data_IF_093433203676
#
_entry.id   IF_093433203676
#
_cell.length_a   1.000
_cell.length_b   1.000
_cell.length_c   1.000
_cell.angle_alpha   90.00
_cell.angle_beta   90.00
_cell.angle_gamma   90.00
#
_symmetry.space_group_name_H-M   'P 1'
#
loop_
_entity.id
_entity.type
_entity.pdbx_description
1 polymer ?
#
# COMPACT_ATOMS: atom_id res chain seq x y z
N UNK A 1 20.94 7.02 7.59
CA UNK A 1 21.84 6.22 6.85
C UNK A 1 21.11 7.69 5.67
N UNK A 2 21.04 7.77 4.57
CA UNK A 2 20.95 8.40 3.50
C UNK A 2 21.19 7.53 1.90
N UNK A 3 20.27 6.82 1.69
CA UNK A 3 19.95 6.95 0.33
C UNK A 3 19.88 7.67 -0.73
N UNK A 4 20.53 7.82 -2.38
CA UNK A 4 20.25 8.16 -3.50
C UNK A 4 19.23 7.83 -3.91
N UNK A 5 18.66 8.50 -4.98
CA UNK A 5 17.89 8.38 -5.78
C UNK A 5 17.91 6.98 -6.44
N UNK A 6 19.13 6.78 -6.97
CA UNK A 6 19.37 5.84 -7.85
C UNK A 6 19.50 4.39 -6.35
N UNK A 7 20.24 4.70 -5.59
CA UNK A 7 19.87 3.03 -4.45
C UNK A 7 18.28 3.08 -4.25
N UNK A 8 17.38 3.95 -4.36
CA UNK A 8 16.14 3.75 -3.64
C UNK A 8 15.41 3.15 -4.92
N UNK A 9 15.57 3.81 -5.83
CA UNK A 9 15.11 2.79 -7.15
C UNK A 9 15.25 1.60 -7.55
N UNK A 10 16.81 1.04 -7.46
CA UNK A 10 17.48 0.04 -7.09
C UNK A 10 16.32 -1.17 -6.51
N UNK A 11 16.11 -0.70 -5.28
CA UNK A 11 15.20 -1.04 -3.81
C UNK A 11 14.24 -1.38 -4.16
N UNK A 12 13.31 -0.47 -4.90
CA UNK A 12 12.21 -0.01 -4.70
C UNK A 12 10.97 -1.03 -6.00
N UNK A 13 12.18 -1.00 -7.26
CA UNK A 13 11.76 -1.34 -8.17
C UNK A 13 11.12 -2.89 -8.15
N UNK A 14 9.90 -3.16 -9.26
CA UNK A 14 9.44 -4.83 -9.17
C UNK A 14 9.03 -4.91 -8.09
N UNK A 15 8.50 -3.90 -6.93
CA UNK A 15 8.15 -4.48 -5.68
C UNK A 15 6.84 -5.32 -6.08
N UNK A 16 6.98 -6.21 -5.55
CA UNK A 16 5.77 -7.43 -5.53
C UNK A 16 4.41 -6.90 -4.81
N UNK A 17 4.68 -5.53 -3.75
CA UNK A 17 3.56 -4.74 -2.97
C UNK A 17 3.60 -3.63 -2.72
N UNK A 18 3.05 -2.81 -3.11
CA UNK A 18 2.62 -1.35 -2.59
C UNK A 18 1.81 -1.28 -1.56
N UNK A 19 2.72 -0.49 -0.35
CA UNK A 19 1.86 -0.62 0.92
C UNK A 19 1.66 0.99 1.23
N UNK A 20 1.00 1.47 1.48
CA UNK A 20 0.92 2.85 2.56
C UNK A 20 -0.30 3.09 2.91
N UNK A 21 -0.03 4.64 3.51
CA UNK A 21 -0.89 5.07 4.08
C UNK A 21 -1.67 6.45 3.28
N UNK A 22 -3.09 6.75 3.60
CA UNK A 22 -3.28 7.87 3.27
C UNK A 22 -3.19 8.31 2.25
N UNK A 23 -2.98 9.18 1.08
CA UNK A 23 -2.07 10.82 0.94
C UNK A 23 -0.36 9.80 0.32
N UNK A 24 0.14 8.67 0.93
CA UNK A 24 1.54 8.42 0.78
C UNK A 24 2.00 8.20 -1.10
N UNK A 25 1.32 8.71 -1.68
CA UNK A 25 1.55 8.85 -3.07
C UNK A 25 1.49 7.54 -3.28
N UNK A 26 0.61 6.42 -3.08
CA UNK A 26 0.65 5.05 -3.40
C UNK A 26 0.40 5.08 -4.80
N UNK A 27 -0.01 5.84 -5.52
CA UNK A 27 -0.55 5.95 -7.21
C UNK A 27 1.16 5.71 -8.34
N UNK A 28 1.81 6.46 -7.46
CA UNK A 28 3.05 6.33 -8.28
C UNK A 28 4.04 4.83 -7.75
N UNK A 29 3.66 4.08 -6.97
CA UNK A 29 3.97 2.81 -6.92
C UNK A 29 3.96 1.97 -7.94
N UNK A 30 2.24 2.14 -8.76
CA UNK A 30 1.78 1.50 -9.27
C UNK A 30 2.63 1.73 -10.70
N UNK A 31 3.56 2.56 -10.91
CA UNK A 31 4.20 2.65 -11.97
C UNK A 31 5.59 2.00 -12.34
N UNK A 32 5.95 1.31 -11.22
CA UNK A 32 7.30 1.21 -10.99
C UNK A 32 7.29 -0.38 -10.39
N UNK A 33 6.15 -1.07 -9.84
CA UNK A 33 5.84 -2.60 -9.38
C UNK A 33 6.09 -3.45 -10.58
N UNK A 34 5.99 -4.54 -9.97
CA UNK A 34 5.93 -5.87 -10.61
C UNK A 34 4.83 -5.94 -11.15
N UNK A 35 4.45 -6.42 -12.60
CA UNK A 35 3.23 -6.76 -12.93
C UNK A 35 2.00 -7.19 -12.92
N UNK A 36 2.17 -8.74 -11.58
CA UNK A 36 1.37 -9.23 -10.89
C UNK A 36 1.10 -8.47 -9.69
N UNK A 37 1.77 -7.05 -8.88
CA UNK A 37 1.74 -6.89 -7.76
C UNK A 37 0.51 -6.62 -7.33
N UNK A 38 0.84 -6.31 -5.70
CA UNK A 38 -0.36 -5.82 -5.06
C UNK A 38 -0.55 -4.50 -4.39
N UNK A 39 -1.51 -3.86 -4.25
CA UNK A 39 -2.01 -2.69 -3.60
C UNK A 39 -2.60 -3.03 -2.23
N UNK A 40 -1.60 -2.57 -1.07
CA UNK A 40 -2.62 -2.55 0.36
C UNK A 40 -3.05 -1.27 0.76
N UNK A 41 -3.86 -1.02 1.29
CA UNK A 41 -4.00 0.05 1.80
C UNK A 41 -3.79 0.55 3.33
N UNK A 42 -3.03 1.19 3.87
CA UNK A 42 -3.13 2.12 5.53
C UNK A 42 -4.21 2.93 5.43
N UNK A 43 -5.74 2.19 5.96
CA UNK A 43 -6.53 3.39 6.04
C UNK A 43 -6.90 3.83 7.42
N UNK A 44 -7.44 4.95 7.93
CA UNK A 44 -8.30 6.15 8.95
C UNK A 44 -9.46 5.80 9.03
N UNK A 45 -10.08 5.16 10.57
CA UNK A 45 -11.44 5.10 10.40
C UNK A 45 -12.18 5.64 9.95
N UNK A 46 -11.88 7.03 10.07
CA UNK A 46 -13.15 8.27 10.10
C UNK A 46 -13.02 8.83 8.60
N UNK A 47 -11.81 8.40 7.74
CA UNK A 47 -11.75 8.49 6.01
C UNK A 47 -11.71 7.46 5.76
N UNK A 48 -12.38 6.11 5.35
CA UNK A 48 -12.18 5.45 5.00
C UNK A 48 -12.36 5.36 3.59
N UNK A 49 -11.93 5.14 2.28
CA UNK A 49 -11.89 5.78 0.68
C UNK A 49 -11.26 3.94 0.66
N UNK A 50 -12.11 3.51 -0.78
CA UNK A 50 -11.72 2.66 -1.75
C UNK A 50 -11.02 2.82 -2.91
N UNK A 51 -10.25 3.92 -3.13
CA UNK A 51 -10.29 5.01 -4.71
C UNK A 51 -9.67 3.98 -5.80
N UNK A 52 -8.63 3.37 -5.06
CA UNK A 52 -7.29 2.28 -5.25
C UNK A 52 -8.29 1.12 -5.99
N UNK A 53 -9.03 0.36 -5.71
CA UNK A 53 -9.67 -0.84 -5.82
C UNK A 53 -10.18 -0.73 -7.39
N UNK A 54 -10.63 0.50 -7.46
CA UNK A 54 -11.39 0.49 -9.26
C UNK A 54 -9.97 0.08 -10.47
N UNK A 55 -8.89 1.21 -9.63
CA UNK A 55 -8.04 1.19 -10.07
C UNK A 55 -7.04 -0.10 -10.56
N UNK A 56 -6.97 -0.96 -9.49
CA UNK A 56 -6.33 -2.19 -9.07
C UNK A 56 -6.93 -3.56 -10.26
N UNK A 57 -8.44 -3.58 -10.38
CA UNK A 57 -9.26 -4.08 -10.45
C UNK A 57 -9.03 -4.07 -12.44
N UNK A 58 -8.86 -2.94 -13.13
CA UNK A 58 -8.79 -2.41 -14.18
C UNK A 58 -7.08 -3.02 -14.83
N UNK A 59 -6.41 -3.02 -13.68
CA UNK A 59 -4.96 -3.42 -13.79
C UNK A 59 -5.09 -5.06 -13.96
N UNK A 60 -5.48 -5.84 -13.46
CA UNK A 60 -5.87 -7.36 -13.22
C UNK A 60 -4.58 -7.45 -12.00
N UNK A 61 -4.25 -6.38 -10.88
CA UNK A 61 -3.84 -6.60 -10.08
C UNK A 61 -4.37 -6.79 -8.09
N UNK A 62 -4.28 -7.27 -7.35
CA UNK A 62 -4.44 -8.13 -5.86
C UNK A 62 -4.81 -6.38 -5.47
N UNK A 63 -5.81 -6.82 -4.64
CA UNK A 63 -6.02 -5.23 -4.00
C UNK A 63 -6.23 -5.95 -2.23
N UNK A 64 -5.80 -5.20 -1.56
CA UNK A 64 -6.13 -5.46 0.01
C UNK A 64 -5.97 -3.94 0.64
N UNK A 65 -6.64 -3.78 2.26
CA UNK A 65 -6.69 -2.66 3.43
C UNK A 65 -6.27 -2.98 4.23
N UNK A 66 -6.20 -2.17 4.99
CA UNK A 66 -6.42 -1.99 6.51
C UNK A 66 -7.20 -0.78 7.42
N UNK A 67 -7.91 -1.26 8.37
CA UNK A 67 -8.40 -0.11 8.65
C UNK A 67 -8.17 0.10 10.40
N UNK A 68 -7.73 0.88 10.18
CA UNK A 68 -6.81 1.09 12.21
C UNK A 68 -7.65 1.40 12.77
N UNK A 69 -7.64 1.75 14.42
CA UNK A 69 -8.12 2.16 15.32
C UNK A 69 -7.75 3.82 15.57
N UNK A 70 -9.01 4.48 16.46
CA UNK A 70 -8.58 5.64 16.72
C UNK A 70 -9.28 7.35 16.65
N UNK A 71 -8.97 8.01 16.58
CA UNK A 71 -9.96 9.26 16.12
C UNK A 71 -9.93 9.64 14.50
N UNK A 72 -10.70 11.05 14.58
CA UNK A 72 -10.82 11.63 13.29
C UNK A 72 -9.19 12.22 12.98
N UNK A 73 -8.58 12.79 13.78
CA UNK A 73 -6.71 13.14 13.71
C UNK A 73 -5.80 12.03 13.85
N UNK A 74 -6.21 11.00 14.54
CA UNK A 74 -5.17 10.31 14.77
C UNK A 74 -5.64 8.85 14.67
N UNK A 75 -4.69 7.78 14.35
CA UNK A 75 -4.77 6.48 14.14
C UNK A 75 -3.75 5.14 14.01
N UNK A 76 -4.36 4.05 14.63
CA UNK A 76 -2.93 3.10 14.84
C UNK A 76 -3.23 2.09 14.08
N UNK A 77 -2.30 1.15 13.20
CA UNK A 77 -3.15 -0.45 13.08
C UNK A 77 -1.81 -0.99 13.50
N UNK A 78 -2.40 -2.25 14.40
CA UNK A 78 -1.15 -3.46 14.98
C UNK A 78 -0.41 -3.78 13.82
N UNK A 79 1.01 -3.57 13.39
CA UNK A 79 1.73 -4.11 12.82
C UNK A 79 1.69 -5.81 12.76
N UNK A 80 1.09 -6.47 13.56
CA UNK A 80 0.73 -8.26 13.13
C UNK A 80 -0.52 -7.95 12.16
N UNK A 81 -1.93 -6.82 12.12
CA UNK A 81 -2.53 -7.10 11.37
C UNK A 81 -1.94 -6.58 9.86
N UNK A 82 -1.02 -5.63 9.28
CA UNK A 82 -0.65 -5.18 8.46
C UNK A 82 0.11 -6.61 7.48
N UNK A 83 1.07 -6.77 8.68
CA UNK A 83 1.95 -8.21 8.07
C UNK A 83 0.89 -9.03 7.17
N UNK A 84 -0.04 -9.64 8.31
CA UNK A 84 -1.04 -11.08 7.83
C UNK A 84 -1.82 -10.51 6.66
N UNK A 85 -2.17 -9.09 6.29
CA UNK A 85 -2.92 -8.48 5.51
C UNK A 85 -1.92 -8.46 3.78
N UNK A 86 -0.43 -8.03 4.45
CA UNK A 86 0.59 -8.25 3.16
C UNK A 86 0.64 -9.95 2.77
N UNK A 87 0.59 -10.72 3.53
CA UNK A 87 0.79 -12.31 3.46
C UNK A 87 -0.61 -12.76 2.78
N UNK A 88 -1.62 -12.02 3.10
CA UNK A 88 -2.79 -12.21 2.15
C UNK A 88 -2.77 -11.70 1.10
N UNK A 89 -1.97 -10.92 0.47
CA UNK A 89 -2.21 -9.47 -0.59
C UNK A 89 -0.86 -10.46 -2.18
N UNK A 90 -0.08 -10.77 -1.20
CA UNK A 90 1.15 -11.55 -1.67
C UNK A 90 0.96 -12.33 -3.19
N UNK A 91 1.35 -12.16 -4.22
CA UNK A 91 1.26 -12.55 -5.36
C UNK A 91 1.68 -14.26 -5.39
#
# INVERSE_FOLDING_TARGET
MTQSVNEIIEVSRDAAIIAGAERSAVYHGILACAPDAAVVCIMPPYRFNNVLKDHTDCLGMRYGFVVGEGTADSFTVPPDMLLRTLDLANP
#
